data_IF_853517819402
#
_entry.id   IF_853517819402
#
_cell.length_a   1.000
_cell.length_b   1.000
_cell.length_c   1.000
_cell.angle_alpha   90.00
_cell.angle_beta   90.00
_cell.angle_gamma   90.00
#
_symmetry.space_group_name_H-M   'P 1'
#
loop_
_entity.id
_entity.type
_entity.pdbx_description
1 polymer ?
#
# COMPACT_ATOMS: atom_id res chain seq x y z
N UNK A 1 -7.92 -0.36 -13.73
CA UNK A 1 -8.18 1.52 -12.93
C UNK A 1 -7.13 0.88 -12.12
N UNK A 2 -6.55 2.06 -11.38
CA UNK A 2 -4.82 1.78 -10.52
C UNK A 2 -5.23 3.30 -9.35
N UNK A 3 -4.89 2.44 -8.22
CA UNK A 3 -4.82 3.20 -7.02
C UNK A 3 -3.27 3.46 -6.57
N UNK A 4 -3.03 4.53 -5.61
CA UNK A 4 -1.40 4.99 -4.92
C UNK A 4 -1.99 4.33 -3.73
N UNK A 5 -2.11 3.94 -3.07
CA UNK A 5 -1.54 3.89 -1.83
C UNK A 5 -0.06 4.04 -1.25
N UNK A 6 -0.10 4.95 -0.23
CA UNK A 6 0.71 5.97 0.74
C UNK A 6 0.94 4.85 1.96
N UNK A 7 1.94 4.58 2.60
CA UNK A 7 2.48 3.62 3.91
C UNK A 7 3.04 4.60 4.74
N UNK A 8 2.82 4.94 5.76
CA UNK A 8 3.53 5.06 7.01
C UNK A 8 4.12 4.22 7.82
N UNK A 9 5.35 3.95 7.93
CA UNK A 9 6.39 2.85 8.38
C UNK A 9 6.89 4.00 10.40
N UNK A 10 7.12 3.14 11.17
CA UNK A 10 7.38 4.10 12.64
C UNK A 10 8.96 4.23 12.32
N UNK A 11 9.92 3.16 11.72
CA UNK A 11 10.94 3.20 11.49
C UNK A 11 11.52 3.61 10.49
N UNK A 12 12.50 4.41 10.03
CA UNK A 12 13.17 5.26 8.93
C UNK A 12 13.96 3.81 7.83
N UNK A 13 12.69 3.23 7.46
CA UNK A 13 13.36 1.95 6.44
C UNK A 13 13.38 2.17 5.08
N UNK A 14 14.52 1.67 4.32
CA UNK A 14 14.42 1.66 3.02
C UNK A 14 13.83 1.89 2.01
N UNK A 15 12.38 1.71 2.32
CA UNK A 15 10.97 1.51 1.50
C UNK A 15 10.55 2.15 0.97
N UNK A 16 9.80 2.13 -0.07
CA UNK A 16 9.10 3.24 -0.75
C UNK A 16 7.94 3.76 0.34
N UNK A 17 7.42 4.82 0.28
CA UNK A 17 6.37 5.12 1.06
C UNK A 17 5.50 4.71 0.58
N UNK A 18 4.90 5.10 -0.79
CA UNK A 18 4.05 4.62 -2.05
C UNK A 18 4.44 3.75 -2.96
N UNK A 19 3.30 3.15 -3.05
CA UNK A 19 3.30 1.91 -4.29
C UNK A 19 1.94 2.10 -5.07
N UNK A 20 1.83 1.51 -6.34
CA UNK A 20 1.07 1.59 -7.63
C UNK A 20 0.11 0.25 -7.39
N UNK A 21 -1.21 0.33 -7.15
CA UNK A 21 -1.68 -1.14 -6.87
C UNK A 21 -2.45 -1.27 -8.26
N UNK A 22 -2.82 -2.26 -8.78
CA UNK A 22 -3.84 -2.49 -10.73
C UNK A 22 -4.95 -3.06 -8.88
N UNK A 23 -6.01 -2.44 -9.79
CA UNK A 23 -7.18 -2.67 -9.26
C UNK A 23 -8.40 -3.29 -10.53
N UNK A 24 -9.55 -3.91 -10.23
CA UNK A 24 -10.45 -4.25 -11.00
C UNK A 24 -11.56 -2.99 -11.09
N UNK A 25 -11.65 -3.04 -12.90
CA UNK A 25 -13.09 -1.50 -13.17
C UNK A 25 -14.25 -2.14 -12.00
N UNK A 26 -14.61 -1.00 -11.36
CA UNK A 26 -15.87 -0.96 -10.53
C UNK A 26 -15.24 -1.45 -9.11
N UNK A 27 -14.32 -1.44 -8.55
CA UNK A 27 -14.20 -1.69 -7.63
C UNK A 27 -14.10 -0.17 -6.70
N UNK A 28 -15.31 -0.23 -5.60
CA UNK A 28 -15.06 0.83 -5.15
C UNK A 28 -14.44 1.23 -3.24
N UNK A 29 -14.54 2.20 -3.09
CA UNK A 29 -13.64 3.32 -1.99
C UNK A 29 -13.32 2.16 -0.70
N UNK A 30 -14.40 1.36 -0.22
CA UNK A 30 -14.22 0.09 0.85
C UNK A 30 -13.86 -0.96 0.50
N UNK A 31 -14.12 -2.14 -1.21
CA UNK A 31 -13.31 -2.60 -1.45
C UNK A 31 -11.86 -2.35 -1.95
N UNK A 32 -11.71 -0.95 -2.17
CA UNK A 32 -10.29 -0.61 -2.42
C UNK A 32 -9.11 -0.87 -1.19
N UNK A 33 -9.97 -0.45 -0.08
CA UNK A 33 -9.16 -0.52 1.51
C UNK A 33 -9.40 -1.51 1.83
N UNK A 34 -10.55 -2.68 1.63
CA UNK A 34 -10.12 -3.97 1.77
C UNK A 34 -8.70 -5.07 1.18
N UNK A 35 -8.74 -4.65 -0.21
CA UNK A 35 -7.43 -4.94 -0.91
C UNK A 35 -6.59 -4.56 -0.40
N UNK A 36 -5.85 -2.98 0.02
CA UNK A 36 -4.60 -2.99 0.52
C UNK A 36 -4.67 -2.90 1.91
N UNK A 37 -5.47 -3.49 2.42
CA UNK A 37 -5.49 -4.07 4.17
C UNK A 37 -4.71 -5.50 3.49
N UNK A 38 -4.83 -6.79 2.66
CA UNK A 38 -5.00 -7.99 2.40
C UNK A 38 -3.41 -7.44 1.87
N UNK A 39 -3.13 -6.42 1.09
CA UNK A 39 -2.24 -6.62 0.63
C UNK A 39 -0.94 -5.60 1.75
N UNK A 40 -1.21 -5.56 2.48
CA UNK A 40 -0.23 -4.18 3.21
C UNK A 40 1.14 -5.54 4.14
N UNK A 41 0.49 -6.38 4.63
CA UNK A 41 1.14 -7.36 5.19
C UNK A 41 2.73 -7.82 4.92
N UNK A 42 2.20 -8.26 3.11
CA UNK A 42 2.70 -8.78 2.19
C UNK A 42 3.52 -7.94 1.39
N UNK A 43 3.16 -6.53 1.71
CA UNK A 43 4.07 -5.35 0.92
C UNK A 43 5.42 -5.20 1.48
N UNK A 44 5.57 -5.21 2.97
CA UNK A 44 6.56 -4.72 3.42
C UNK A 44 7.50 -5.80 4.31
N UNK A 45 6.65 -6.79 4.60
CA UNK A 45 6.62 -8.08 5.70
C UNK A 45 6.73 -9.32 4.89
N UNK A 46 6.48 -10.59 5.73
CA UNK A 46 5.90 -11.79 5.29
C UNK A 46 4.94 -11.70 6.27
N UNK A 47 3.84 -12.22 5.35
CA UNK A 47 2.51 -12.35 5.92
C UNK A 47 2.27 -13.27 6.96
N UNK A 48 3.13 -14.05 7.29
CA UNK A 48 3.22 -15.14 8.56
C UNK A 48 3.48 -15.01 9.79
N UNK A 49 4.37 -13.65 9.53
CA UNK A 49 4.43 -13.20 10.93
C UNK A 49 4.19 -11.62 11.49
N UNK A 50 4.14 -11.19 10.02
CA UNK A 50 2.86 -9.71 10.50
C UNK A 50 1.97 -9.72 11.68
N UNK A 51 1.81 -9.42 12.64
CA UNK A 51 0.79 -9.12 12.93
C UNK A 51 0.08 -7.61 12.36
N UNK A 52 -2.00 -8.10 12.26
CA UNK A 52 -2.51 -6.30 12.13
C UNK A 52 -3.00 -6.41 13.00
N UNK A 53 -3.62 -5.13 14.07
CA UNK A 53 -4.25 -4.97 14.86
C UNK A 53 -5.48 -4.02 14.42
N UNK A 54 -6.82 -4.03 15.30
CA UNK A 54 -7.91 -4.10 14.67
C UNK A 54 -8.40 -2.38 14.49
N UNK A 55 -6.78 -1.63 14.21
CA UNK A 55 -6.96 -0.06 13.66
C UNK A 55 -6.36 -0.43 12.16
N UNK A 56 -5.83 -1.49 11.55
CA UNK A 56 -5.28 -1.95 10.68
C UNK A 56 -3.73 -1.85 10.56
N UNK A 57 -3.37 -1.54 11.19
CA UNK A 57 -1.73 -1.31 11.82
C UNK A 57 -1.02 -3.02 11.77
N UNK A 58 -0.08 -2.77 10.52
CA UNK A 58 0.58 -3.68 11.12
C UNK A 58 1.93 -3.83 11.60
N UNK A 59 2.45 -4.99 12.28
CA UNK A 59 3.34 -4.75 13.37
C UNK A 59 4.16 -6.28 12.90
N UNK A 60 5.81 -6.18 12.71
CA UNK A 60 6.64 -6.94 12.78
C UNK A 60 8.15 -6.70 13.22
N UNK A 61 8.57 -7.57 14.07
CA UNK A 61 9.73 -7.04 15.19
C UNK A 61 9.96 -5.60 15.26
N UNK A 62 9.31 -5.39 15.77
CA UNK A 62 9.30 -4.06 16.22
C UNK A 62 8.86 -2.74 15.74
N UNK A 63 8.92 -2.72 14.42
CA UNK A 63 8.26 -2.22 13.64
C UNK A 63 7.06 -2.22 13.23
N UNK A 64 6.14 -0.65 12.88
CA UNK A 64 5.10 -0.96 12.38
C UNK A 64 4.67 -0.35 11.19
N UNK A 65 3.73 -0.33 10.56
CA UNK A 65 3.35 -0.01 9.54
C UNK A 65 1.58 0.22 9.29
N UNK A 66 1.54 1.46 8.30
CA UNK A 66 0.17 1.48 8.05
C UNK A 66 -0.22 2.37 7.01
N UNK A 67 -1.45 2.13 6.37
CA UNK A 67 -2.03 2.79 5.32
C UNK A 67 -2.95 4.51 5.74
N UNK A 68 -1.54 5.26 4.94
CA UNK A 68 -1.80 6.61 5.76
C UNK A 68 -2.65 7.49 4.68
N UNK A 69 -2.70 6.84 3.25
CA UNK A 69 -3.53 7.44 2.18
C UNK A 69 -4.00 6.86 0.90
N UNK A 70 -4.83 6.42 0.66
CA UNK A 70 -5.40 5.51 -0.67
C UNK A 70 -6.48 6.56 -1.46
N UNK A 71 -5.86 6.32 -2.87
CA UNK A 71 -6.85 6.88 -3.80
C UNK A 71 -6.80 6.56 -4.63
N UNK A 72 -7.44 6.54 -5.74
CA UNK A 72 -7.71 6.32 -7.27
C UNK A 72 -7.04 7.01 -8.28
N UNK A 73 -5.98 6.54 -9.22
CA UNK A 73 -5.21 7.33 -9.82
C UNK A 73 -5.63 7.02 -11.45
N UNK A 74 -5.61 7.71 -12.22
CA UNK A 74 -5.40 7.77 -13.80
C UNK A 74 -4.57 6.83 -14.00
N UNK A 75 -4.71 6.07 -15.17
CA UNK A 75 -3.46 5.04 -15.86
C UNK A 75 -2.29 6.11 -16.49
N UNK A 76 -2.54 7.53 -16.70
CA UNK A 76 -1.43 8.42 -16.98
C UNK A 76 -0.98 8.84 -15.87
N UNK A 77 -1.61 9.33 -14.40
CA UNK A 77 -0.79 9.49 -13.40
C UNK A 77 -0.11 8.19 -12.95
N UNK A 78 -0.40 7.24 -13.08
CA UNK A 78 0.33 5.99 -12.70
C UNK A 78 1.38 5.88 -13.51
N UNK A 79 1.30 6.19 -14.52
CA UNK A 79 2.44 6.15 -15.26
C UNK A 79 3.95 7.55 -14.90
N UNK A 80 3.58 8.22 -14.66
CA UNK A 80 3.86 9.53 -14.45
C UNK A 80 4.38 9.31 -13.00
N UNK A 81 3.95 8.53 -12.18
CA UNK A 81 4.15 8.78 -10.80
C UNK A 81 5.36 7.29 -10.55
N UNK A 82 4.68 6.47 -11.49
CA UNK A 82 6.23 5.36 -11.46
C UNK A 82 7.33 5.75 -12.27
N UNK A 83 7.23 6.47 -12.99
CA UNK A 83 8.90 6.92 -14.08
C UNK A 83 9.23 7.99 -12.86
N UNK A 84 9.00 9.23 -12.24
CA UNK A 84 8.93 10.24 -11.37
C UNK A 84 9.86 9.31 -10.34
N UNK A 85 9.48 8.96 -9.50
CA UNK A 85 9.51 8.21 -8.10
C UNK A 85 9.81 6.56 -8.58
N UNK A 86 10.09 6.22 -9.37
CA UNK A 86 10.78 4.91 -9.15
C UNK A 86 9.67 3.87 -8.38
N UNK A 87 8.31 3.82 -8.50
CA UNK A 87 7.30 3.18 -8.08
C UNK A 87 7.56 1.40 -8.34
N UNK A 88 6.86 0.75 -7.38
CA UNK A 88 7.05 -0.18 -7.68
C UNK A 88 5.18 -1.17 -8.01
N UNK A 89 4.91 -1.25 -9.09
CA UNK A 89 3.66 -1.86 -9.34
C UNK A 89 3.38 -3.18 -8.94
N UNK A 90 1.96 -3.57 -8.35
CA UNK A 90 2.09 -4.56 -7.62
C UNK A 90 0.19 -4.85 -7.90
#
# INVERSE_FOLDING_TARGET
>A
MKALLQVCASLNTSYSPYSILDVPEGTSDDDLHVIADQLLPSLYGDANVVTVDEDGVCWSNGECWYIEDLRFISDEDAAHLTRILNLSSF
#
